data_IF_085243082760
#
_entry.id   IF_085243082760
#
_cell.length_a   1.000
_cell.length_b   1.000
_cell.length_c   1.000
_cell.angle_alpha   90.00
_cell.angle_beta   90.00
_cell.angle_gamma   90.00
#
_symmetry.space_group_name_H-M   'P 1'
#
loop_
_entity.id
_entity.type
_entity.pdbx_description
1 polymer ?
#
# COMPACT_ATOMS: atom_id res chain seq x y z
N UNK A 1 33.28 0.90 24.69
CA UNK A 1 32.80 -0.16 23.79
C UNK A 1 32.66 0.31 22.37
N UNK A 2 33.60 0.80 21.15
CA UNK A 2 32.71 1.27 20.01
C UNK A 2 32.26 0.56 19.91
N UNK A 3 30.90 1.46 18.79
CA UNK A 3 29.58 0.77 18.61
C UNK A 3 29.75 -0.05 17.11
N UNK A 4 29.58 -1.13 17.32
CA UNK A 4 30.32 -2.27 16.16
C UNK A 4 29.16 -1.87 14.81
N UNK A 5 27.78 -1.14 15.01
CA UNK A 5 27.10 -0.88 13.68
C UNK A 5 27.68 0.40 12.73
N UNK A 6 27.58 -0.18 11.62
CA UNK A 6 27.78 1.11 10.77
C UNK A 6 26.63 2.49 11.38
N UNK A 7 27.05 3.25 10.94
CA UNK A 7 26.16 4.68 11.10
C UNK A 7 25.37 4.32 10.29
N UNK A 8 23.75 5.05 10.39
CA UNK A 8 22.64 5.30 9.82
C UNK A 8 22.64 6.65 8.69
N UNK A 9 22.39 6.34 7.65
CA UNK A 9 22.41 7.67 6.49
C UNK A 9 21.54 8.65 7.33
N UNK A 10 21.90 9.78 6.38
CA UNK A 10 21.65 11.02 7.04
C UNK A 10 20.05 11.11 6.77
N UNK A 11 19.04 11.50 7.76
CA UNK A 11 18.07 11.91 7.74
C UNK A 11 17.21 12.47 6.49
N UNK A 12 18.18 13.51 6.26
CA UNK A 12 17.62 14.69 4.95
C UNK A 12 17.48 13.67 3.55
N UNK A 13 18.24 12.70 3.30
CA UNK A 13 18.42 12.22 1.89
C UNK A 13 17.74 10.65 2.12
N UNK A 14 17.79 10.20 3.21
CA UNK A 14 16.70 9.13 3.42
C UNK A 14 15.25 8.88 3.68
N UNK A 15 15.09 9.78 4.17
CA UNK A 15 13.29 10.06 4.33
C UNK A 15 12.91 10.24 3.26
N UNK A 16 13.42 10.75 2.41
CA UNK A 16 12.55 10.60 0.60
C UNK A 16 12.49 9.30 -0.01
N UNK A 17 13.38 8.97 0.49
CA UNK A 17 13.61 7.62 -0.07
C UNK A 17 12.61 6.46 0.62
N UNK A 18 12.66 6.07 1.82
CA UNK A 18 11.43 5.71 2.65
C UNK A 18 10.07 6.00 2.49
N UNK A 19 9.62 7.21 2.21
CA UNK A 19 8.69 7.82 1.63
C UNK A 19 8.11 6.82 0.76
N UNK A 20 8.96 7.37 -0.31
CA UNK A 20 8.94 6.38 -1.61
C UNK A 20 8.40 5.45 -1.52
N UNK A 21 8.97 4.35 -1.12
CA UNK A 21 8.87 3.07 -1.04
C UNK A 21 7.79 2.59 -0.26
N UNK A 22 7.41 3.43 0.76
CA UNK A 22 6.01 3.60 1.77
C UNK A 22 5.08 3.17 0.97
N UNK A 23 4.57 4.81 0.25
CA UNK A 23 4.01 5.25 -0.28
C UNK A 23 3.48 4.16 -1.82
N UNK A 24 4.29 3.36 -2.45
CA UNK A 24 4.32 1.78 -3.26
C UNK A 24 3.97 1.09 -2.67
N UNK A 25 3.75 1.06 -1.02
CA UNK A 25 3.31 -0.28 -0.58
C UNK A 25 4.21 -1.29 0.14
N UNK A 26 5.44 -1.04 0.29
CA UNK A 26 6.69 -2.11 0.29
C UNK A 26 6.87 -2.63 1.92
N UNK A 27 6.98 -3.29 2.32
CA UNK A 27 7.61 -4.35 3.61
C UNK A 27 8.37 -3.62 4.32
N UNK A 28 8.32 -3.17 5.43
CA UNK A 28 9.81 -2.65 5.96
C UNK A 28 10.88 -3.36 5.49
N UNK A 29 10.69 -5.08 5.55
CA UNK A 29 12.22 -5.39 4.76
C UNK A 29 12.97 -4.90 3.61
N UNK A 30 11.53 -4.93 2.75
CA UNK A 30 11.55 -4.47 1.16
C UNK A 30 12.47 -2.98 1.56
N UNK A 31 11.76 -2.11 1.97
CA UNK A 31 12.09 -0.59 2.28
C UNK A 31 13.43 -0.72 2.95
N UNK A 32 13.66 -1.48 4.08
CA UNK A 32 15.25 -1.66 4.29
C UNK A 32 16.01 -2.01 2.98
N UNK A 33 15.63 -2.97 2.57
CA UNK A 33 17.06 -3.73 1.19
C UNK A 33 16.79 -2.62 0.23
N UNK A 34 15.83 -1.96 -0.18
CA UNK A 34 16.26 -0.77 -1.07
C UNK A 34 16.93 0.51 -0.90
N UNK A 35 15.89 0.98 0.39
CA UNK A 35 17.22 2.43 0.96
C UNK A 35 18.28 2.14 0.83
N UNK A 36 18.55 1.11 1.06
CA UNK A 36 19.93 1.11 1.40
C UNK A 36 21.26 0.93 0.09
N UNK A 37 20.35 0.49 -0.97
CA UNK A 37 21.39 0.74 -2.58
C UNK A 37 21.31 2.12 -3.28
N UNK A 38 20.78 3.01 -2.48
CA UNK A 38 21.04 4.70 -2.80
C UNK A 38 21.67 4.87 -1.67
N UNK A 39 22.54 4.29 -1.26
CA UNK A 39 23.70 4.85 -0.26
C UNK A 39 25.00 4.04 0.02
N UNK A 40 26.14 4.26 0.32
CA UNK A 40 27.21 3.59 0.21
C UNK A 40 26.92 2.76 1.49
N UNK A 41 26.88 1.62 1.18
CA UNK A 41 27.66 0.11 1.88
C UNK A 41 28.29 0.01 2.66
N UNK A 42 29.27 0.59 2.50
CA UNK A 42 30.39 -0.25 3.10
C UNK A 42 30.78 1.17 4.42
N UNK A 43 30.22 2.49 4.09
CA UNK A 43 29.76 3.66 4.74
C UNK A 43 28.75 3.64 6.06
N UNK A 44 27.81 3.52 5.42
CA UNK A 44 26.37 2.68 6.30
C UNK A 44 25.44 1.70 6.27
N UNK A 45 25.20 1.44 7.62
CA UNK A 45 23.61 0.61 7.65
C UNK A 45 22.58 0.71 7.80
N UNK A 46 21.38 0.10 7.20
CA UNK A 46 20.25 0.09 7.31
C UNK A 46 19.35 -1.07 7.63
N UNK A 47 19.06 -0.77 9.11
CA UNK A 47 17.92 -2.57 9.15
C UNK A 47 16.91 -2.26 9.27
N UNK A 48 16.05 -3.30 9.56
CA UNK A 48 14.61 -3.29 9.62
C UNK A 48 14.20 -2.92 11.00
N UNK A 49 15.01 -2.87 12.11
CA UNK A 49 14.69 -2.20 12.93
C UNK A 49 14.75 -0.62 12.72
N UNK A 50 15.71 0.26 12.17
CA UNK A 50 15.91 1.47 12.24
C UNK A 50 15.01 1.95 11.11
N UNK A 51 14.55 1.34 9.90
CA UNK A 51 12.89 1.56 9.03
C UNK A 51 11.93 2.19 9.93
N UNK A 52 11.64 0.70 10.91
CA UNK A 52 10.35 1.02 11.56
C UNK A 52 10.43 1.88 12.40
N UNK A 53 11.56 2.40 13.39
CA UNK A 53 11.88 3.52 14.14
C UNK A 53 11.85 5.06 12.97
N UNK A 54 11.89 5.12 12.17
CA UNK A 54 11.85 6.33 11.38
C UNK A 54 10.82 6.48 11.18
N UNK A 55 10.23 5.24 10.62
CA UNK A 55 8.71 5.12 9.93
C UNK A 55 7.69 6.10 11.24
N UNK A 56 8.26 5.22 12.48
CA UNK A 56 7.20 5.69 13.51
C UNK A 56 7.29 7.03 14.17
N UNK A 57 8.66 7.93 13.58
CA UNK A 57 9.44 9.33 13.72
C UNK A 57 8.67 10.10 12.52
N UNK A 58 8.54 9.70 11.84
CA UNK A 58 7.53 10.22 10.35
C UNK A 58 6.01 10.90 10.54
N UNK A 59 5.34 9.57 11.49
CA UNK A 59 4.12 9.35 10.78
C UNK A 59 3.65 7.97 10.42
N UNK A 60 4.37 7.45 9.84
CA UNK A 60 4.49 6.58 8.57
C UNK A 60 4.33 5.19 9.24
N UNK A 61 2.72 5.17 10.04
CA UNK A 61 1.89 3.99 10.38
C UNK A 61 1.50 2.57 9.37
N UNK A 62 1.74 1.60 10.22
CA UNK A 62 1.19 0.57 9.69
C UNK A 62 -0.44 0.62 9.88
N UNK A 63 -1.42 -0.41 8.87
CA UNK A 63 -2.85 -0.37 8.92
C UNK A 63 -3.12 -1.02 10.72
N UNK A 64 -2.29 -1.64 11.28
CA UNK A 64 -3.14 -1.97 12.49
C UNK A 64 -3.00 -0.76 13.43
N UNK A 65 -1.91 -0.29 13.43
CA UNK A 65 -1.80 1.34 14.19
C UNK A 65 -2.40 2.43 14.07
N UNK A 66 -3.44 2.59 12.49
CA UNK A 66 -4.01 3.46 12.22
C UNK A 66 -5.17 3.01 12.83
N UNK A 67 -5.87 1.63 13.50
CA UNK A 67 -7.14 1.40 13.43
C UNK A 67 -8.49 2.50 12.80
N UNK A 68 -8.32 2.32 11.40
CA UNK A 68 -9.50 2.87 10.64
C UNK A 68 -10.46 1.67 10.52
N UNK A 69 -11.55 2.28 10.58
CA UNK A 69 -13.02 1.40 10.14
C UNK A 69 -13.64 1.60 9.33
N UNK A 70 -14.63 1.00 9.14
CA UNK A 70 -15.43 1.30 8.06
C UNK A 70 -16.12 2.81 7.92
N UNK A 71 -16.65 3.40 9.44
CA UNK A 71 -17.15 4.41 9.15
C UNK A 71 -16.02 5.40 8.91
N UNK A 72 -14.95 5.53 9.59
CA UNK A 72 -13.75 6.47 9.23
C UNK A 72 -13.54 6.53 7.80
N UNK A 73 -13.74 5.65 7.11
CA UNK A 73 -13.25 5.49 5.94
C UNK A 73 -14.37 6.07 4.52
N UNK A 74 -15.68 5.83 5.07
CA UNK A 74 -16.74 6.29 4.06
C UNK A 74 -16.85 7.31 3.45
N UNK A 75 -16.57 8.55 4.17
CA UNK A 75 -16.48 9.65 3.08
C UNK A 75 -15.11 9.81 2.63
N UNK A 76 -14.25 9.12 2.81
CA UNK A 76 -13.35 9.39 1.89
C UNK A 76 -13.52 8.32 0.83
N UNK A 77 -13.80 7.28 0.45
CA UNK A 77 -14.48 6.29 -0.22
C UNK A 77 -15.36 6.55 -1.23
N UNK A 78 -16.38 7.91 -0.85
CA UNK A 78 -17.02 8.15 -1.55
C UNK A 78 -16.78 9.19 -2.26
N UNK A 79 -15.46 10.15 -1.45
CA UNK A 79 -15.05 10.83 -2.59
C UNK A 79 -14.02 10.39 -3.98
N UNK A 80 -13.60 9.22 -3.56
CA UNK A 80 -12.47 8.58 -4.63
C UNK A 80 -13.70 7.72 -5.96
N UNK A 81 -14.74 7.39 -5.74
CA UNK A 81 -16.00 7.28 -6.10
C UNK A 81 -16.84 8.25 -6.40
N UNK A 82 -16.40 9.64 -6.68
CA UNK A 82 -17.00 10.48 -7.26
C UNK A 82 -16.34 10.79 -8.80
N UNK A 83 -15.16 10.62 -7.86
CA UNK A 83 -13.78 10.92 -9.65
C UNK A 83 -13.38 9.54 -10.30
N UNK A 84 -14.20 8.22 -9.34
CA UNK A 84 -13.88 6.90 -10.16
C UNK A 84 -15.00 5.96 -9.78
N UNK A 85 -15.95 6.17 -10.61
CA UNK A 85 -16.94 5.07 -10.42
C UNK A 85 -17.16 4.16 -10.21
N UNK A 86 -16.24 3.70 -11.70
CA UNK A 86 -15.94 2.45 -11.94
C UNK A 86 -15.13 1.67 -11.37
N UNK A 87 -14.30 2.32 -10.09
CA UNK A 87 -13.20 1.92 -9.32
C UNK A 87 -13.32 0.66 -8.45
N UNK A 88 -12.36 -0.61 -8.55
CA UNK A 88 -12.95 -1.52 -7.42
C UNK A 88 -12.41 -1.58 -6.15
N UNK A 89 -12.54 -2.30 -5.08
CA UNK A 89 -12.42 -2.87 -3.88
C UNK A 89 -10.36 -2.40 -3.93
N UNK A 90 -9.76 -2.81 -4.56
CA UNK A 90 -7.91 -3.28 -4.94
C UNK A 90 -7.96 -1.36 -5.48
N UNK A 91 -8.58 -0.95 -6.29
CA UNK A 91 -8.04 0.17 -6.84
C UNK A 91 -8.49 1.57 -5.61
N UNK A 92 -9.80 1.61 -4.71
CA UNK A 92 -9.79 2.35 -3.87
C UNK A 92 -8.86 2.38 -3.01
N UNK A 93 -8.58 1.21 -2.63
CA UNK A 93 -7.16 1.11 -1.52
C UNK A 93 -6.22 1.20 -2.03
N UNK A 94 -5.73 1.52 -3.13
CA UNK A 94 -4.63 2.26 -3.92
C UNK A 94 -4.73 3.43 -3.76
N UNK A 95 -5.72 4.24 -4.13
CA UNK A 95 -5.59 5.27 -4.06
C UNK A 95 -5.82 6.19 -2.72
N UNK A 96 -6.71 5.27 -1.63
CA UNK A 96 -6.58 5.62 -0.37
C UNK A 96 -4.99 5.62 0.65
N UNK A 97 -4.16 5.15 -0.27
CA UNK A 97 -2.72 5.14 0.15
C UNK A 97 -2.03 5.74 0.20
N UNK A 98 -2.08 6.16 -1.34
CA UNK A 98 -1.54 7.16 -2.17
C UNK A 98 -2.04 8.46 -1.78
N UNK A 99 -3.05 9.04 -1.54
CA UNK A 99 -3.54 10.65 -1.54
C UNK A 99 -3.69 10.48 -0.16
N UNK A 100 -4.44 10.12 0.08
CA UNK A 100 -4.46 10.21 2.02
C UNK A 100 -3.91 9.74 2.73
N UNK A 101 -2.75 8.54 2.60
CA UNK A 101 -1.98 8.21 3.12
C UNK A 101 -2.51 7.34 4.49
N UNK A 102 -4.15 6.56 3.94
CA UNK A 102 -5.18 6.08 4.54
C UNK A 102 -4.92 4.28 4.42
N UNK A 103 -4.40 3.56 5.07
CA UNK A 103 -3.92 1.87 5.18
C UNK A 103 -4.83 1.10 5.62
N UNK A 104 -6.07 0.70 4.95
CA UNK A 104 -6.99 -0.14 5.32
C UNK A 104 -7.04 -1.41 4.72
N UNK A 105 -7.55 -2.86 5.41
CA UNK A 105 -7.37 -3.94 4.96
C UNK A 105 -8.14 -3.73 3.75
N UNK A 106 -8.00 -4.57 2.44
CA UNK A 106 -8.43 -4.73 1.37
C UNK A 106 -10.47 -5.17 2.25
N UNK A 107 -10.67 -6.08 2.69
CA UNK A 107 -11.59 -6.48 3.11
C UNK A 107 -12.53 -5.70 3.63
N UNK A 108 -12.21 -4.69 4.47
CA UNK A 108 -13.04 -3.26 4.95
C UNK A 108 -13.44 -2.84 4.51
N UNK A 109 -12.73 -2.50 3.03
CA UNK A 109 -13.10 -1.80 1.63
C UNK A 109 -14.07 -2.02 1.03
N UNK A 110 -14.41 -3.89 1.12
CA UNK A 110 -15.00 -4.52 0.13
C UNK A 110 -16.26 -4.76 0.98
N UNK A 111 -16.03 -5.03 2.38
CA UNK A 111 -17.43 -4.90 3.07
C UNK A 111 -18.30 -3.70 2.87
N UNK A 112 -17.77 -2.19 2.66
CA UNK A 112 -18.38 -1.39 2.27
C UNK A 112 -19.38 -0.84 1.17
N UNK A 113 -18.45 -1.62 0.15
CA UNK A 113 -18.75 -1.52 -1.43
C UNK A 113 -20.25 -2.36 -1.37
N UNK A 114 -19.83 -3.72 -0.57
CA UNK A 114 -20.84 -4.17 -0.56
C UNK A 114 -22.23 -4.12 0.12
N UNK A 115 -21.70 -2.72 1.21
CA UNK A 115 -23.25 -2.06 1.21
C UNK A 115 -24.01 -0.89 0.67
N UNK A 116 -22.79 -0.31 -0.03
CA UNK A 116 -23.50 0.43 -0.61
C UNK A 116 -23.49 0.29 -2.29
N UNK A 117 -23.11 -1.21 -3.39
CA UNK A 117 -23.60 -0.94 -4.34
C UNK A 117 -23.03 -2.72 -4.77
N UNK A 118 -24.12 -3.35 -3.63
CA UNK A 118 -24.07 -4.69 -4.13
C UNK A 118 -23.90 -5.21 -5.36
N UNK A 119 -24.52 -4.85 -6.18
CA UNK A 119 -25.09 -5.23 -8.25
C UNK A 119 -23.85 -5.04 -8.57
N UNK A 120 -22.94 -3.71 -8.69
CA UNK A 120 -21.66 -3.55 -9.27
C UNK A 120 -20.77 -4.60 -8.93
N UNK A 121 -20.59 -4.89 -7.16
CA UNK A 121 -19.62 -5.64 -7.15
C UNK A 121 -19.78 -7.49 -7.40
N UNK A 122 -21.60 -7.22 -7.59
CA UNK A 122 -21.70 -8.66 -7.89
C UNK A 122 -21.07 -9.11 -9.71
N UNK A 123 -21.63 -8.04 -10.59
CA UNK A 123 -21.29 -7.75 -12.03
C UNK A 123 -19.80 -7.70 -12.38
N UNK A 124 -19.18 -7.31 -11.22
CA UNK A 124 -17.66 -7.40 -11.55
C UNK A 124 -17.15 -8.52 -11.17
N UNK A 125 -17.74 -9.38 -10.60
CA UNK A 125 -17.44 -10.57 -10.22
C UNK A 125 -18.06 -12.15 -11.60
N UNK A 126 -19.18 -11.62 -12.23
CA UNK A 126 -19.67 -12.24 -13.26
C UNK A 126 -18.20 -11.93 -14.39
N UNK A 127 -18.50 -10.72 -14.89
CA UNK A 127 -17.71 -10.76 -15.85
C UNK A 127 -15.85 -11.20 -15.87
N UNK A 128 -15.51 -11.02 -14.56
CA UNK A 128 -14.43 -12.01 -14.38
C UNK A 128 -14.04 -13.15 -14.54
N UNK A 129 -15.25 -14.10 -14.25
CA UNK A 129 -15.48 -15.49 -14.75
C UNK A 129 -15.60 -15.45 -16.35
N UNK A 130 -16.53 -14.74 -17.08
CA UNK A 130 -16.52 -14.67 -18.50
C UNK A 130 -15.36 -14.81 -19.11
N UNK A 131 -14.27 -13.69 -18.94
CA UNK A 131 -13.10 -13.25 -19.48
C UNK A 131 -12.31 -14.84 -19.25
N UNK A 132 -12.41 -15.87 -18.08
CA UNK A 132 -11.12 -17.11 -18.02
C UNK A 132 -12.17 -17.77 -18.68
N UNK A 133 -13.46 -18.10 -19.39
CA UNK A 133 -13.47 -18.70 -20.14
C UNK A 133 -13.50 -18.81 -21.44
N UNK A 134 -13.25 -17.78 -22.29
CA UNK A 134 -13.10 -17.63 -23.57
C UNK A 134 -11.65 -17.70 -24.32
N UNK A 135 -10.66 -17.94 -23.21
CA UNK A 135 -9.28 -18.07 -23.25
C UNK A 135 -8.47 -19.44 -23.58
N UNK A 136 -9.96 -20.53 -23.54
CA UNK A 136 -9.73 -22.13 -23.49
C UNK A 136 -10.24 -22.30 -25.50
N UNK A 137 -10.54 -21.96 -26.37
CA UNK A 137 -10.64 -22.45 -27.35
C UNK A 137 -10.45 -21.30 -28.47
N UNK A 138 -9.18 -21.73 -29.33
CA UNK A 138 -8.56 -21.37 -30.71
C UNK A 138 -7.45 -21.26 -30.77
N UNK A 139 -6.37 -22.25 -31.23
CA UNK A 139 -5.28 -21.91 -32.31
C UNK A 139 -4.71 -23.39 -32.18
N UNK A 140 -5.69 -24.08 -33.22
CA UNK A 140 -4.90 -25.19 -34.24
C UNK A 140 -5.20 -24.52 -36.04
N UNK A 141 -4.30 -23.77 -36.79
CA UNK A 141 -4.04 -23.40 -37.69
C UNK A 141 -2.62 -23.63 -38.44
#
# INVERSE_FOLDING_TARGET
MPNQYKPLPPEIDLKPIIELYYHMGLSDINIARRSIDHFDKDTYGLGVKSVKRMRKKWGLTSTRQQKHTIETITEDVAEIKRNFPNSGADAIKKTLMSEKNIRVPREVVLSLLKEIEPEAVIARRYRKKEVHVTTATGSEC
#
